data_IF_749115997141
#
_entry.id   IF_749115997141
#
_cell.length_a   1.000
_cell.length_b   1.000
_cell.length_c   1.000
_cell.angle_alpha   90.00
_cell.angle_beta   90.00
_cell.angle_gamma   90.00
#
_symmetry.space_group_name_H-M   'P 1'
#
loop_
_entity.id
_entity.type
_entity.pdbx_description
1 polymer ?
#
# COMPACT_ATOMS: atom_id res chain seq x y z
N UNK A 1 -3.40 -17.22 -59.32
CA UNK A 1 -2.87 -18.66 -59.12
C UNK A 1 -3.70 -18.86 -57.71
N UNK A 2 -4.26 -18.49 -56.79
CA UNK A 2 -4.45 -19.07 -55.49
C UNK A 2 -6.06 -19.59 -56.08
N UNK A 3 -6.64 -18.16 -56.77
CA UNK A 3 -8.30 -17.91 -57.14
C UNK A 3 -8.47 -19.80 -58.02
N UNK A 4 -7.89 -20.47 -59.19
CA UNK A 4 -7.88 -21.57 -59.13
C UNK A 4 -7.49 -23.10 -58.22
N UNK A 5 -6.43 -22.49 -57.38
CA UNK A 5 -6.48 -24.00 -56.70
C UNK A 5 -7.95 -23.61 -55.28
N UNK A 6 -8.25 -22.69 -54.87
CA UNK A 6 -9.61 -22.44 -54.24
C UNK A 6 -10.99 -22.99 -54.96
N UNK A 7 -10.85 -22.70 -56.43
CA UNK A 7 -12.02 -23.16 -57.33
C UNK A 7 -11.99 -25.00 -57.02
N UNK A 8 -10.90 -25.45 -57.33
CA UNK A 8 -10.71 -26.86 -57.46
C UNK A 8 -11.12 -27.62 -55.92
N UNK A 9 -10.53 -27.06 -55.24
CA UNK A 9 -10.68 -27.08 -53.77
C UNK A 9 -12.39 -27.36 -53.12
N UNK A 10 -12.98 -26.22 -53.96
CA UNK A 10 -14.53 -25.99 -53.54
C UNK A 10 -15.23 -26.85 -54.53
N UNK A 11 -14.98 -27.38 -55.65
CA UNK A 11 -15.39 -28.27 -56.66
C UNK A 11 -15.36 -29.49 -55.95
N UNK A 12 -14.36 -30.08 -55.41
CA UNK A 12 -13.98 -31.19 -54.85
C UNK A 12 -15.24 -31.25 -53.46
N UNK A 13 -15.13 -30.61 -52.70
CA UNK A 13 -15.78 -30.02 -51.74
C UNK A 13 -17.62 -30.13 -51.63
N UNK A 14 -17.96 -30.06 -53.39
CA UNK A 14 -19.69 -29.42 -53.08
C UNK A 14 -19.93 -31.43 -53.60
N UNK A 15 -18.79 -31.42 -54.67
CA UNK A 15 -19.35 -32.94 -55.33
C UNK A 15 -18.58 -34.57 -54.31
N UNK A 16 -18.21 -33.90 -53.39
CA UNK A 16 -17.99 -35.70 -52.23
C UNK A 16 -18.91 -36.05 -52.00
N UNK A 17 -19.47 -37.19 -52.04
CA UNK A 17 -20.44 -38.25 -51.26
C UNK A 17 -19.94 -37.84 -49.49
N UNK A 18 -19.09 -37.82 -49.01
CA UNK A 18 -18.36 -38.38 -48.12
C UNK A 18 -18.18 -36.83 -47.35
N UNK A 19 -19.29 -36.34 -46.05
CA UNK A 19 -18.85 -35.41 -45.22
C UNK A 19 -17.77 -34.97 -44.49
N UNK A 20 -17.24 -35.70 -44.14
CA UNK A 20 -15.62 -35.17 -43.83
C UNK A 20 -14.47 -35.26 -44.49
N UNK A 21 -14.60 -35.37 -45.82
CA UNK A 21 -14.35 -34.94 -47.07
C UNK A 21 -14.33 -33.91 -47.72
N UNK A 22 -15.38 -33.48 -47.50
CA UNK A 22 -16.63 -32.30 -47.94
C UNK A 22 -15.95 -30.99 -47.01
N UNK A 23 -15.90 -31.68 -45.85
CA UNK A 23 -15.60 -30.81 -44.94
C UNK A 23 -13.90 -30.25 -44.83
N UNK A 24 -12.84 -31.51 -44.99
CA UNK A 24 -11.95 -31.07 -45.11
C UNK A 24 -11.70 -29.96 -46.59
N UNK A 25 -12.49 -30.48 -47.66
CA UNK A 25 -11.61 -30.09 -49.31
C UNK A 25 -12.03 -28.49 -48.76
N UNK A 26 -13.33 -28.19 -48.40
CA UNK A 26 -13.88 -26.85 -47.56
C UNK A 26 -12.90 -25.47 -46.90
N UNK A 27 -12.34 -26.53 -46.26
CA UNK A 27 -11.34 -25.57 -45.35
C UNK A 27 -10.40 -25.56 -46.14
N UNK A 28 -9.63 -26.16 -47.00
CA UNK A 28 -8.55 -25.73 -48.06
C UNK A 28 -9.07 -24.79 -48.72
N UNK A 29 -10.51 -24.68 -49.36
CA UNK A 29 -10.89 -24.16 -50.32
C UNK A 29 -11.10 -22.59 -49.39
N UNK A 30 -11.34 -22.45 -48.27
CA UNK A 30 -11.48 -20.97 -47.33
C UNK A 30 -10.35 -20.57 -47.00
N UNK A 31 -9.17 -21.60 -46.51
CA UNK A 31 -7.72 -21.13 -46.77
C UNK A 31 -6.91 -20.58 -47.90
N UNK A 32 -7.54 -20.84 -49.45
CA UNK A 32 -6.80 -20.61 -50.28
C UNK A 32 -7.19 -19.02 -50.69
N UNK A 33 -8.82 -18.88 -50.23
CA UNK A 33 -9.59 -17.68 -50.61
C UNK A 33 -9.45 -16.70 -49.41
N UNK A 34 -8.66 -17.01 -48.04
CA UNK A 34 -8.37 -15.89 -47.07
C UNK A 34 -7.27 -15.58 -47.71
N UNK A 35 -6.27 -16.56 -48.21
CA UNK A 35 -4.68 -15.99 -49.18
C UNK A 35 -5.11 -15.46 -49.88
N UNK A 36 -5.83 -15.54 -50.59
CA UNK A 36 -5.63 -14.78 -51.89
C UNK A 36 -6.94 -13.18 -51.84
N UNK A 37 -7.18 -13.33 -50.61
CA UNK A 37 -8.44 -11.88 -50.38
C UNK A 37 -9.89 -11.72 -51.18
N UNK A 38 -10.22 -12.66 -51.75
CA UNK A 38 -11.47 -13.10 -52.43
C UNK A 38 -12.53 -14.18 -51.18
N UNK A 39 -13.71 -13.62 -51.62
CA UNK A 39 -14.93 -14.29 -50.92
C UNK A 39 -14.98 -15.75 -51.69
N UNK A 40 -15.04 -16.65 -51.30
CA UNK A 40 -14.93 -18.06 -52.09
C UNK A 40 -16.49 -18.26 -52.93
N UNK A 41 -17.55 -17.53 -52.31
CA UNK A 41 -19.20 -16.70 -53.01
C UNK A 41 -18.98 -16.64 -54.36
N UNK A 42 -17.48 -15.78 -54.86
CA UNK A 42 -17.30 -15.72 -56.74
C UNK A 42 -17.05 -16.66 -57.24
N UNK A 43 -16.83 -17.74 -56.55
CA UNK A 43 -15.67 -18.97 -57.53
C UNK A 43 -16.82 -19.47 -57.90
N UNK A 44 -18.23 -19.60 -57.18
CA UNK A 44 -19.10 -20.31 -58.03
C UNK A 44 -20.27 -19.58 -58.80
N UNK A 45 -20.06 -20.07 -59.67
CA UNK A 45 -20.73 -19.95 -60.87
C UNK A 45 -22.50 -20.44 -60.54
N UNK A 46 -23.39 -19.90 -59.88
CA UNK A 46 -24.48 -20.43 -60.24
C UNK A 46 -25.23 -20.59 -61.50
N UNK A 47 -24.54 -22.32 -62.49
CA UNK A 47 -25.18 -22.63 -63.52
C UNK A 47 -26.43 -22.98 -63.13
N UNK A 48 -27.37 -21.19 -63.47
CA UNK A 48 -28.73 -22.22 -63.47
C UNK A 48 -29.08 -22.99 -64.70
N UNK A 49 -28.91 -24.18 -64.43
CA UNK A 49 -29.57 -24.97 -65.55
C UNK A 49 -31.31 -25.04 -65.79
N UNK A 50 -31.82 -24.96 -66.50
CA UNK A 50 -32.87 -24.48 -66.51
C UNK A 50 -33.29 -26.34 -66.85
N UNK A 51 -33.92 -26.72 -65.42
CA UNK A 51 -34.05 -27.98 -65.36
C UNK A 51 -35.53 -28.26 -64.75
N UNK A 52 -36.49 -28.79 -65.02
CA UNK A 52 -37.74 -28.64 -64.35
C UNK A 52 -38.25 -28.22 -63.20
N UNK A 53 -39.44 -27.90 -63.36
CA UNK A 53 -40.58 -27.88 -62.44
C UNK A 53 -40.62 -28.57 -61.35
N UNK A 54 -39.80 -28.12 -60.19
CA UNK A 54 -39.42 -28.55 -59.15
C UNK A 54 -40.51 -29.10 -58.45
N UNK A 55 -40.23 -30.19 -57.68
CA UNK A 55 -41.97 -30.69 -56.60
C UNK A 55 -41.92 -29.79 -55.52
N UNK A 56 -43.17 -29.27 -55.43
CA UNK A 56 -43.61 -28.44 -54.44
C UNK A 56 -42.91 -29.28 -53.07
N UNK A 57 -43.01 -30.32 -53.21
CA UNK A 57 -42.31 -30.99 -51.56
C UNK A 57 -40.64 -30.75 -51.75
N UNK A 58 -39.94 -30.88 -52.76
CA UNK A 58 -38.95 -30.05 -52.93
C UNK A 58 -38.54 -28.75 -52.56
N UNK A 59 -39.03 -27.68 -52.34
CA UNK A 59 -39.59 -26.51 -52.63
C UNK A 59 -39.48 -26.64 -50.65
N UNK A 60 -40.35 -27.44 -50.32
CA UNK A 60 -40.38 -27.13 -48.74
C UNK A 60 -39.31 -27.36 -48.28
N UNK A 61 -38.64 -28.79 -48.77
CA UNK A 61 -37.65 -29.11 -47.75
C UNK A 61 -36.22 -28.12 -47.96
N UNK A 62 -36.09 -27.83 -49.42
CA UNK A 62 -35.02 -26.64 -49.55
C UNK A 62 -35.44 -25.27 -48.62
N UNK A 63 -36.88 -24.84 -48.67
CA UNK A 63 -36.32 -23.89 -47.42
C UNK A 63 -36.18 -24.02 -46.42
N UNK A 64 -36.94 -25.16 -45.73
CA UNK A 64 -36.82 -25.61 -44.42
C UNK A 64 -35.40 -25.61 -43.75
N UNK A 65 -34.29 -26.56 -45.13
CA UNK A 65 -33.25 -26.58 -44.64
C UNK A 65 -32.01 -24.81 -44.82
N UNK A 66 -32.92 -24.06 -45.56
CA UNK A 66 -32.11 -22.63 -45.57
C UNK A 66 -32.81 -22.05 -44.47
N UNK A 67 -33.90 -22.05 -44.06
CA UNK A 67 -34.49 -21.51 -42.83
C UNK A 67 -33.36 -21.83 -41.41
N UNK A 68 -32.99 -22.99 -41.30
CA UNK A 68 -32.41 -23.75 -40.47
C UNK A 68 -30.87 -23.54 -40.54
N UNK A 69 -30.39 -23.22 -42.15
CA UNK A 69 -28.95 -22.54 -42.06
C UNK A 69 -29.31 -21.29 -41.43
N UNK A 70 -29.88 -20.28 -42.03
CA UNK A 70 -30.30 -19.26 -41.73
C UNK A 70 -30.21 -18.83 -39.80
N UNK A 71 -30.98 -19.72 -39.27
CA UNK A 71 -30.97 -19.63 -37.81
C UNK A 71 -29.63 -20.01 -37.07
N UNK A 72 -28.74 -20.69 -37.21
CA UNK A 72 -27.59 -21.28 -37.22
C UNK A 72 -26.63 -20.40 -37.46
N UNK A 73 -26.28 -19.48 -38.42
CA UNK A 73 -25.86 -18.36 -38.78
C UNK A 73 -26.09 -17.28 -37.99
N UNK A 74 -27.56 -16.89 -37.69
CA UNK A 74 -28.01 -15.90 -36.68
C UNK A 74 -27.51 -16.18 -35.00
N UNK A 75 -27.02 -17.51 -34.33
CA UNK A 75 -26.86 -18.07 -33.50
C UNK A 75 -25.56 -17.98 -33.82
N UNK A 76 -24.66 -18.03 -34.13
CA UNK A 76 -23.20 -17.95 -34.81
C UNK A 76 -22.75 -16.42 -34.45
N UNK A 77 -23.05 -15.54 -35.56
CA UNK A 77 -23.13 -13.97 -35.30
C UNK A 77 -22.81 -13.59 -34.15
N UNK A 78 -24.17 -13.72 -32.74
CA UNK A 78 -24.45 -13.35 -31.91
C UNK A 78 -23.61 -13.79 -30.99
N UNK A 79 -22.77 -14.56 -30.84
CA UNK A 79 -21.60 -15.61 -30.43
C UNK A 79 -20.53 -15.43 -30.70
N UNK A 80 -20.35 -14.87 -31.73
CA UNK A 80 -19.13 -13.96 -32.03
C UNK A 80 -18.65 -12.58 -31.59
N UNK A 81 -20.08 -11.76 -31.53
CA UNK A 81 -20.21 -10.53 -30.96
C UNK A 81 -19.95 -10.71 -29.60
N UNK A 82 -20.92 -11.41 -29.02
CA UNK A 82 -20.55 -12.06 -27.60
C UNK A 82 -19.02 -12.04 -27.35
N UNK A 83 -18.16 -12.56 -28.13
CA UNK A 83 -16.78 -13.25 -27.52
C UNK A 83 -15.80 -12.05 -27.75
N UNK A 84 -16.82 -11.55 -29.07
CA UNK A 84 -15.34 -10.15 -29.14
C UNK A 84 -15.47 -8.91 -28.09
N UNK A 85 -16.69 -8.73 -27.78
CA UNK A 85 -16.82 -8.11 -26.92
C UNK A 85 -16.13 -8.36 -25.28
N UNK A 86 -15.78 -9.76 -24.69
CA UNK A 86 -15.14 -10.42 -23.98
C UNK A 86 -13.66 -10.38 -24.08
N UNK A 87 -13.53 -10.49 -25.28
CA UNK A 87 -12.01 -9.62 -25.38
C UNK A 87 -11.35 -8.77 -25.59
N UNK A 88 -12.30 -7.98 -26.12
CA UNK A 88 -12.12 -6.25 -25.86
C UNK A 88 -11.76 -5.97 -24.68
N UNK A 89 -12.92 -6.52 -23.22
CA UNK A 89 -13.03 -6.02 -21.72
C UNK A 89 -11.95 -7.12 -21.26
N UNK A 90 -10.98 -7.98 -21.68
CA UNK A 90 -10.09 -8.62 -20.95
C UNK A 90 -8.77 -8.33 -21.45
N UNK A 91 -9.02 -7.67 -22.43
CA UNK A 91 -7.16 -6.67 -23.24
C UNK A 91 -7.45 -5.67 -22.57
N UNK A 92 -8.25 -4.41 -21.99
CA UNK A 92 -8.17 -3.71 -20.95
C UNK A 92 -8.02 -3.63 -19.89
N UNK A 93 -8.47 -4.69 -19.33
CA UNK A 93 -7.75 -5.11 -17.55
C UNK A 93 -6.51 -5.73 -17.50
N UNK A 94 -6.11 -6.69 -18.92
CA UNK A 94 -4.70 -6.95 -18.92
C UNK A 94 -3.73 -5.79 -19.43
N UNK A 95 -4.21 -4.79 -19.91
CA UNK A 95 -3.42 -3.37 -19.83
C UNK A 95 -3.40 -2.78 -18.54
N UNK A 96 -4.72 -2.11 -18.03
CA UNK A 96 -4.54 -1.90 -16.90
C UNK A 96 -3.69 -2.59 -15.48
N UNK A 97 -3.18 -4.14 -15.36
CA UNK A 97 -2.78 -5.30 -14.85
C UNK A 97 -1.34 -4.95 -14.98
N UNK A 98 -1.05 -4.47 -16.56
CA UNK A 98 0.89 -4.58 -16.66
C UNK A 98 0.78 -3.44 -16.46
N UNK A 99 0.08 -2.23 -16.12
CA UNK A 99 0.49 -0.59 -15.70
C UNK A 99 0.60 -0.74 -14.40
N UNK A 100 -0.36 -1.37 -13.64
CA UNK A 100 -0.16 -1.36 -12.48
C UNK A 100 1.38 -2.14 -11.48
N UNK A 101 1.30 -3.51 -12.46
CA UNK A 101 2.89 -3.87 -12.19
C UNK A 101 4.04 -3.42 -12.49
N UNK A 102 4.11 -2.63 -13.40
CA UNK A 102 5.18 -1.80 -13.42
C UNK A 102 5.65 -0.53 -12.48
N UNK A 103 4.44 0.02 -12.13
CA UNK A 103 4.17 0.94 -10.92
C UNK A 103 4.57 0.20 -9.98
N UNK A 104 4.46 -0.90 -9.24
CA UNK A 104 4.78 -1.21 -8.45
C UNK A 104 6.54 -2.34 -8.07
N UNK A 105 6.66 -2.42 -9.36
CA UNK A 105 8.17 -3.08 -9.55
C UNK A 105 8.49 -1.64 -9.49
N UNK A 106 8.45 -0.55 -10.02
CA UNK A 106 9.62 0.94 -9.74
C UNK A 106 9.12 1.32 -8.22
N UNK A 107 8.30 1.50 -7.26
CA UNK A 107 8.38 1.44 -6.34
C UNK A 107 8.98 0.55 -5.44
N UNK A 108 9.02 -0.83 -5.68
CA UNK A 108 9.83 -1.93 -4.84
C UNK A 108 11.31 -1.15 -5.20
N UNK A 109 12.03 -0.82 -5.80
CA UNK A 109 13.29 -0.43 -6.90
C UNK A 109 13.60 0.72 -5.72
N UNK A 110 12.95 1.61 -5.61
CA UNK A 110 12.56 2.88 -4.80
C UNK A 110 12.74 2.54 -3.57
N UNK A 111 12.57 1.86 -2.86
CA UNK A 111 12.25 1.19 -1.55
C UNK A 111 13.28 0.39 -1.45
N UNK A 112 13.71 -0.70 -1.81
CA UNK A 112 15.51 -1.12 -1.74
C UNK A 112 16.20 -0.02 -1.66
N UNK A 113 16.41 0.82 -2.30
CA UNK A 113 17.55 1.57 -2.37
C UNK A 113 17.37 2.33 -1.42
N UNK A 114 16.09 3.29 -0.62
CA UNK A 114 15.91 3.26 0.67
C UNK A 114 16.55 2.97 2.00
N UNK A 115 16.43 1.40 1.80
CA UNK A 115 16.52 0.41 2.75
C UNK A 115 18.21 0.05 2.65
N UNK A 116 18.71 0.32 1.59
CA UNK A 116 20.45 0.37 1.67
C UNK A 116 20.92 1.52 2.04
N UNK A 117 20.44 2.65 1.70
CA UNK A 117 21.01 3.88 2.23
C UNK A 117 20.93 3.76 3.74
N UNK A 118 19.58 3.32 4.23
CA UNK A 118 19.60 3.38 5.64
C UNK A 118 20.51 2.37 6.13
N UNK A 119 20.91 1.06 5.37
CA UNK A 119 21.65 -0.18 6.06
C UNK A 119 23.24 1.06 5.95
N UNK A 120 23.70 1.42 5.27
CA UNK A 120 24.87 1.81 5.36
C UNK A 120 25.13 2.78 6.26
N UNK A 121 24.01 4.28 6.75
CA UNK A 121 23.56 5.31 7.51
C UNK A 121 24.29 4.63 9.10
N UNK A 122 23.57 3.26 9.06
CA UNK A 122 23.37 2.53 10.07
C UNK A 122 24.53 1.94 10.30
N UNK A 123 25.41 1.61 9.63
CA UNK A 123 27.11 0.91 9.88
C UNK A 123 27.90 2.14 9.57
N UNK A 124 27.73 3.16 9.56
CA UNK A 124 28.47 4.29 9.85
C UNK A 124 28.22 5.23 11.42
N UNK A 125 26.75 5.06 11.55
CA UNK A 125 26.54 5.51 12.90
C UNK A 125 27.66 4.35 13.85
N UNK A 126 27.34 2.94 13.88
CA UNK A 126 27.87 2.54 14.23
C UNK A 126 29.33 2.47 14.60
N UNK A 127 30.35 2.69 13.82
CA UNK A 127 31.13 3.03 13.77
C UNK A 127 31.80 3.89 14.62
N UNK A 128 31.19 5.56 14.21
CA UNK A 128 31.51 6.75 15.18
C UNK A 128 30.96 6.36 16.93
N UNK A 129 30.02 5.80 16.68
CA UNK A 129 29.58 5.25 18.25
C UNK A 129 30.92 4.77 18.80
N UNK A 130 31.47 3.32 17.73
CA UNK A 130 32.32 2.70 18.19
C UNK A 130 33.44 3.61 19.00
N UNK A 131 34.23 4.07 17.65
CA UNK A 131 35.09 5.63 18.33
C UNK A 131 35.08 6.38 19.14
N UNK A 132 33.62 6.61 19.29
CA UNK A 132 33.56 7.56 20.64
C UNK A 132 33.44 6.88 22.20
N UNK A 133 32.66 5.55 21.98
CA UNK A 133 33.38 4.83 23.66
C UNK A 133 34.58 4.72 23.91
N UNK A 134 35.79 4.14 22.68
CA UNK A 134 37.04 3.87 23.03
C UNK A 134 37.72 5.58 23.22
N UNK A 135 36.99 6.67 22.56
CA UNK A 135 37.66 7.72 23.51
C UNK A 135 37.21 7.99 24.46
N UNK A 136 36.00 8.02 24.80
CA UNK A 136 35.64 7.98 26.20
C UNK A 136 36.34 7.18 27.37
N UNK A 137 36.63 5.47 27.20
CA UNK A 137 37.45 4.94 28.04
C UNK A 137 38.88 4.90 27.85
N UNK A 138 39.61 6.03 27.01
CA UNK A 138 40.78 6.25 27.28
C UNK A 138 40.65 7.79 28.18
N UNK A 139 39.93 8.91 27.99
CA UNK A 139 39.65 9.98 28.52
C UNK A 139 39.37 9.63 30.25
N UNK A 140 38.84 8.25 30.37
CA UNK A 140 38.16 8.00 31.79
C UNK A 140 39.80 7.48 32.48
N UNK A 141 40.61 6.79 31.80
CA UNK A 141 41.84 6.16 32.28
C UNK A 141 42.67 7.42 32.47
N UNK A 142 42.54 8.18 32.03
CA UNK A 142 43.93 9.51 32.02
C UNK A 142 43.31 10.09 33.27
N UNK A 143 41.84 10.24 33.34
CA UNK A 143 41.33 11.14 34.25
C UNK A 143 41.58 10.43 35.96
N UNK A 144 41.25 9.12 35.53
CA UNK A 144 41.80 8.10 37.20
C UNK A 144 43.35 8.28 37.16
N UNK A 145 44.06 7.92 36.18
CA UNK A 145 45.52 8.93 36.59
C UNK A 145 45.87 10.33 37.07
N UNK A 146 45.08 10.93 36.66
CA UNK A 146 45.48 12.53 37.13
C UNK A 146 45.15 12.71 38.79
N UNK A 147 43.73 12.01 39.08
CA UNK A 147 43.32 11.78 40.29
C UNK A 147 44.31 10.92 41.32
N UNK A 148 44.83 9.97 40.67
CA UNK A 148 45.82 9.16 41.81
C UNK A 148 47.20 10.16 41.59
N UNK A 149 47.63 10.84 40.92
CA UNK A 149 48.47 11.74 41.07
C UNK A 149 48.62 13.29 41.96
N UNK A 150 47.41 13.51 42.02
CA UNK A 150 46.37 14.48 42.85
C UNK A 150 46.39 14.17 44.34
N UNK A 151 45.97 12.94 44.37
CA UNK A 151 46.14 12.45 45.90
C UNK A 151 47.06 11.99 46.62
N UNK A 152 48.02 11.44 45.65
CA UNK A 152 49.66 11.61 46.01
C UNK A 152 50.36 12.99 46.54
N UNK A 153 49.94 14.02 45.75
CA UNK A 153 50.42 15.66 45.87
C UNK A 153 49.76 16.02 47.13
N UNK A 154 48.37 15.87 47.18
CA UNK A 154 47.61 16.40 49.06
C UNK A 154 48.17 15.42 49.69
N UNK A 155 48.61 14.24 49.55
CA UNK A 155 49.34 13.23 51.12
C UNK A 155 50.86 13.74 51.09
N UNK A 156 51.33 14.22 50.46
CA UNK A 156 52.68 15.12 51.09
C UNK A 156 52.63 16.06 51.27
N UNK A 157 51.69 17.31 50.72
CA UNK A 157 51.29 18.41 51.16
C UNK A 157 50.60 18.42 52.76
N UNK A 158 50.05 16.99 53.27
CA UNK A 158 49.44 16.89 54.29
C UNK A 158 50.64 16.42 55.42
N UNK A 159 51.91 15.87 54.82
CA UNK A 159 53.42 15.46 55.33
C UNK A 159 53.69 16.18 56.08
N UNK A 160 54.03 17.46 54.91
CA UNK A 160 54.56 18.66 55.16
C UNK A 160 53.98 19.76 56.18
N UNK A 161 52.60 20.16 56.00
CA UNK A 161 51.93 20.73 57.06
C UNK A 161 52.54 20.13 58.47
N UNK A 162 51.91 18.72 58.93
CA UNK A 162 52.35 18.05 59.97
C UNK A 162 53.65 19.04 60.40
N UNK A 163 54.61 18.65 59.70
CA UNK A 163 55.90 18.93 60.01
C UNK A 163 56.26 20.93 60.29
N UNK A 164 55.28 21.49 59.39
CA UNK A 164 55.11 22.95 59.99
C UNK A 164 54.79 23.34 61.02
N UNK A 165 53.76 23.04 61.88
CA UNK A 165 53.29 23.03 62.88
C UNK A 165 53.78 22.57 64.43
N UNK A 166 55.00 22.96 64.33
CA UNK A 166 55.67 23.53 65.60
C UNK A 166 55.40 24.93 65.77
N UNK A 167 55.03 25.33 66.98
CA UNK A 167 54.16 26.84 67.32
C UNK A 167 55.32 27.96 67.29
N UNK A 168 55.21 28.73 66.45
CA UNK A 168 55.40 30.09 66.34
C UNK A 168 54.44 31.48 66.21
N UNK A 169 54.10 32.04 66.86
CA UNK A 169 52.75 32.85 66.74
C UNK A 169 52.47 33.98 66.02
N UNK A 170 51.20 33.80 65.64
CA UNK A 170 50.62 34.88 64.80
C UNK A 170 51.13 36.51 64.45
N UNK A 171 50.63 37.07 63.18
CA UNK A 171 49.24 37.74 63.74
C UNK A 171 48.50 37.76 62.02
N UNK A 172 47.37 38.49 62.62
CA UNK A 172 46.16 38.49 61.71
C UNK A 172 46.42 39.33 60.60
N UNK A 173 45.96 39.22 59.17
CA UNK A 173 44.96 40.79 58.42
C UNK A 173 44.03 40.14 57.91
N UNK A 174 43.10 41.14 57.64
CA UNK A 174 41.39 41.57 57.54
C UNK A 174 41.76 41.69 56.25
N UNK A 175 40.53 41.14 55.17
CA UNK A 175 40.04 41.90 53.80
C UNK A 175 38.65 41.11 52.99
N UNK A 176 37.84 42.03 52.82
CA UNK A 176 36.62 42.09 52.59
C UNK A 176 36.33 41.62 51.19
N UNK A 177 35.28 41.25 50.46
CA UNK A 177 34.67 41.17 49.24
C UNK A 177 33.01 40.53 49.31
N UNK A 178 32.03 41.25 48.82
CA UNK A 178 30.75 41.03 48.20
C UNK A 178 30.89 40.21 46.87
N UNK A 179 30.53 38.76 47.07
CA UNK A 179 30.00 37.93 46.33
C UNK A 179 28.58 37.97 45.37
N UNK A 180 28.97 38.66 44.15
CA UNK A 180 27.48 38.25 43.60
C UNK A 180 26.85 36.53 43.95
N UNK A 181 26.25 36.47 44.02
CA UNK A 181 25.59 35.55 43.75
C UNK A 181 24.75 35.24 42.60
N UNK A 182 25.12 34.75 41.59
CA UNK A 182 24.36 34.20 40.69
C UNK A 182 23.48 33.06 40.68
N UNK A 183 22.19 33.24 41.28
CA UNK A 183 21.35 31.57 41.60
C UNK A 183 21.08 31.38 40.30
N UNK A 184 22.11 29.93 40.51
CA UNK A 184 21.84 29.16 39.42
C UNK A 184 20.08 28.28 39.38
N UNK A 185 19.06 28.47 38.81
CA UNK A 185 17.98 27.85 38.70
C UNK A 185 18.16 26.63 38.12
N UNK A 186 18.58 25.63 38.80
CA UNK A 186 18.29 23.98 38.20
C UNK A 186 17.35 23.97 38.22
N UNK A 187 15.89 23.91 38.77
CA UNK A 187 14.76 23.46 38.41
C UNK A 187 13.73 24.02 37.40
N UNK A 188 14.37 25.09 36.73
CA UNK A 188 14.00 25.93 35.58
C UNK A 188 14.74 24.76 33.96
N UNK A 189 15.89 24.56 34.17
CA UNK A 189 16.73 23.54 33.69
C UNK A 189 15.81 21.94 33.44
N UNK A 190 15.52 22.00 34.74
CA UNK A 190 14.95 20.66 35.03
C UNK A 190 13.94 20.41 34.02
N UNK A 191 13.43 21.38 34.03
CA UNK A 191 11.30 21.78 33.56
C UNK A 191 11.80 21.54 32.24
N UNK A 192 12.05 22.51 31.62
CA UNK A 192 12.70 22.57 30.56
C UNK A 192 13.11 21.16 30.05
N UNK A 193 13.97 20.61 30.13
CA UNK A 193 14.44 19.01 29.95
C UNK A 193 13.22 18.36 30.13
N UNK A 194 12.48 18.14 31.20
CA UNK A 194 11.06 16.82 31.58
C UNK A 194 10.16 17.87 30.37
N UNK A 195 9.88 18.72 29.87
CA UNK A 195 8.97 19.14 28.49
C UNK A 195 9.40 18.79 27.13
N UNK A 196 10.73 18.87 27.57
CA UNK A 196 11.33 18.27 25.99
C UNK A 196 11.12 17.25 25.68
N UNK A 197 11.40 15.96 26.96
CA UNK A 197 11.24 14.61 26.87
C UNK A 197 10.09 14.47 26.79
N UNK A 198 9.00 15.10 27.70
CA UNK A 198 7.47 14.43 27.39
C UNK A 198 7.11 14.93 25.40
N UNK A 199 7.64 15.95 24.96
CA UNK A 199 7.42 16.57 23.24
C UNK A 199 8.08 15.13 22.98
N UNK A 200 9.18 14.83 22.90
CA UNK A 200 9.75 13.95 22.29
C UNK A 200 9.10 12.25 22.05
N UNK A 201 8.91 12.04 23.28
CA UNK A 201 8.21 10.86 23.61
C UNK A 201 6.73 11.02 23.18
N UNK A 202 6.12 11.98 23.14
CA UNK A 202 4.83 11.88 22.16
C UNK A 202 4.75 11.73 21.05
N UNK A 203 6.12 12.71 20.25
CA UNK A 203 6.24 12.86 18.96
C UNK A 203 6.76 11.28 18.42
N UNK A 204 7.05 10.35 19.32
CA UNK A 204 7.88 9.26 19.07
C UNK A 204 6.57 8.28 18.92
N UNK A 205 5.84 8.07 20.12
CA UNK A 205 4.26 7.82 20.47
C UNK A 205 3.33 7.78 19.01
N UNK A 206 3.47 8.72 19.11
CA UNK A 206 2.30 9.02 17.41
C UNK A 206 2.98 8.92 15.99
N UNK A 207 4.36 8.87 15.90
CA UNK A 207 5.25 7.61 14.77
C UNK A 207 4.73 6.56 14.72
N UNK A 208 4.80 5.78 15.82
CA UNK A 208 4.70 4.45 15.87
C UNK A 208 3.31 4.32 15.70
N UNK A 209 2.11 4.85 16.36
CA UNK A 209 0.95 4.80 16.09
C UNK A 209 0.38 4.89 14.51
N UNK A 210 0.94 5.91 14.08
CA UNK A 210 0.65 5.90 12.20
C UNK A 210 1.68 5.36 11.71
N UNK A 211 2.68 4.43 12.01
CA UNK A 211 3.01 3.44 11.21
C UNK A 211 2.25 2.06 10.82
N UNK A 212 2.11 1.98 12.20
CA UNK A 212 0.96 0.66 12.59
C UNK A 212 0.14 0.79 11.82
N UNK A 213 -1.06 2.03 11.66
CA UNK A 213 -1.89 2.05 10.82
C UNK A 213 -1.67 2.12 9.48
N UNK A 214 -0.31 2.64 9.12
CA UNK A 214 -0.37 2.44 7.80
C UNK A 214 0.08 1.02 7.28
N UNK A 215 0.66 0.09 8.14
CA UNK A 215 0.75 -1.40 7.78
C UNK A 215 -0.75 -1.99 7.83
N UNK A 216 -1.22 -1.46 8.44
CA UNK A 216 -2.94 -2.01 8.61
C UNK A 216 -3.30 -1.83 7.47
N UNK A 217 -3.52 -0.34 7.35
CA UNK A 217 -4.09 0.10 5.75
C UNK A 217 -3.94 -0.51 4.80
N UNK A 218 -2.43 -0.89 4.43
CA UNK A 218 -2.09 -1.74 3.19
C UNK A 218 -2.50 -3.13 3.31
N UNK A 219 -2.43 -3.52 4.72
CA UNK A 219 -2.87 -4.89 4.22
C UNK A 219 -4.49 -4.89 4.08
N UNK A 220 -5.41 -3.55 4.01
CA UNK A 220 -7.02 -3.67 3.96
C UNK A 220 -6.67 -3.51 2.63
N UNK A 221 -6.36 -2.44 1.99
CA UNK A 221 -6.34 -2.10 0.33
C UNK A 221 -5.75 -3.69 -0.19
N UNK A 222 -4.51 -4.25 0.00
CA UNK A 222 -4.02 -5.52 -0.90
C UNK A 222 -5.48 -6.50 -0.21
N UNK A 223 -6.60 -6.75 0.11
CA UNK A 223 -7.64 -7.74 0.09
C UNK A 223 -8.35 -7.02 -1.00
N UNK A 224 -8.31 -8.52 -1.75
CA UNK A 224 -9.56 -8.39 -2.89
C UNK A 224 -11.04 -8.10 -2.39
N UNK A 225 -11.72 -8.45 -1.37
CA UNK A 225 -12.66 -8.88 -1.04
C UNK A 225 -13.03 -7.03 -0.11
N UNK A 226 -12.03 -6.05 0.31
CA UNK A 226 -11.86 -4.83 0.36
C UNK A 226 -11.97 -3.90 -0.24
N UNK A 227 -10.97 -4.45 -1.52
CA UNK A 227 -10.74 -3.55 -2.93
C UNK A 227 -11.45 -2.20 -3.50
N UNK A 228 -12.49 -2.51 -3.14
CA UNK A 228 -13.97 -1.62 -3.32
C UNK A 228 -14.56 -0.82 -2.67
N UNK A 229 -14.13 -1.02 -1.90
CA UNK A 229 -14.49 -0.17 -0.33
C UNK A 229 -13.86 1.29 -0.33
N UNK A 230 -14.44 1.97 0.15
CA UNK A 230 -14.20 3.56 0.57
C UNK A 230 -13.01 4.06 1.97
N UNK A 231 -11.78 3.40 1.60
CA UNK A 231 -11.13 3.45 2.68
C UNK A 231 -9.86 4.34 2.50
N UNK A 232 -9.44 4.99 3.60
CA UNK A 232 -8.11 6.37 3.44
C UNK A 232 -7.88 6.86 4.62
N UNK A 233 -6.49 6.41 4.38
CA UNK A 233 -5.74 6.45 4.96
C UNK A 233 -5.20 8.56 5.57
N UNK A 234 -5.64 8.65 6.79
CA UNK A 234 -5.59 10.16 7.03
C UNK A 234 -4.71 10.11 8.10
N UNK A 235 -3.38 11.24 7.84
CA UNK A 235 -2.45 11.79 8.13
C UNK A 235 -2.69 12.16 9.68
N UNK A 236 -1.75 12.13 10.61
CA UNK A 236 -1.67 13.01 12.00
C UNK A 236 -1.99 14.42 11.72
N UNK A 237 -2.68 15.13 12.34
CA UNK A 237 -3.08 16.57 12.11
C UNK A 237 -2.87 16.85 13.61
N UNK A 238 -1.79 17.94 13.72
CA UNK A 238 -1.45 18.32 15.41
C UNK A 238 -2.45 19.36 15.78
N UNK A 239 -3.37 20.09 14.75
CA UNK A 239 -4.29 21.27 14.48
C UNK A 239 -5.63 20.91 15.37
N UNK A 240 -5.69 19.24 16.06
CA UNK A 240 -6.75 18.79 16.27
C UNK A 240 -6.46 18.10 17.48
N UNK A 241 -5.64 18.84 18.42
CA UNK A 241 -4.87 18.28 19.53
C UNK A 241 -6.05 17.47 21.04
N UNK A 242 -7.54 17.88 20.39
CA UNK A 242 -8.23 17.40 21.47
C UNK A 242 -8.58 15.91 20.82
N UNK A 243 -8.64 15.67 19.96
CA UNK A 243 -9.50 14.14 19.29
C UNK A 243 -8.50 13.41 18.88
N UNK A 244 -8.16 12.46 19.81
CA UNK A 244 -6.94 11.34 19.90
C UNK A 244 -6.54 10.51 18.74
N UNK A 245 -7.74 10.48 17.93
CA UNK A 245 -7.68 9.51 16.53
C UNK A 245 -7.53 10.74 15.22
N UNK A 246 -7.77 12.03 15.24
CA UNK A 246 -6.63 12.59 14.32
C UNK A 246 -5.32 12.63 14.84
N UNK A 247 -4.71 12.72 15.97
CA UNK A 247 -3.63 13.18 16.73
C UNK A 247 -2.70 11.79 16.35
N UNK A 248 -3.13 10.78 16.06
CA UNK A 248 -2.48 9.41 15.65
C UNK A 248 -2.90 9.17 13.94
N UNK A 249 -3.22 10.25 13.55
CA UNK A 249 -3.82 9.50 12.90
C UNK A 249 -4.94 8.65 12.39
N UNK A 250 -5.83 8.22 10.92
CA UNK A 250 -6.76 7.31 11.13
C UNK A 250 -7.00 6.55 10.00
N UNK A 251 -7.49 5.49 9.98
CA UNK A 251 -7.93 5.11 8.57
C UNK A 251 -9.49 4.86 8.81
N UNK A 252 -10.02 5.84 7.73
CA UNK A 252 -11.46 6.16 7.45
C UNK A 252 -12.08 5.40 6.35
N UNK A 253 -13.49 4.50 6.94
CA UNK A 253 -14.64 4.25 5.86
C UNK A 253 -15.19 5.30 5.51
N UNK A 254 -15.49 4.98 4.14
CA UNK A 254 -17.17 5.85 4.40
C UNK A 254 -18.41 5.20 3.59
N UNK A 255 -19.38 5.08 4.54
CA UNK A 255 -20.50 4.25 3.83
C UNK A 255 -21.56 5.41 3.08
N UNK A 256 -21.98 5.63 1.95
CA UNK A 256 -22.99 6.20 1.47
C UNK A 256 -24.30 5.32 1.66
N UNK A 257 -25.18 6.37 1.97
CA UNK A 257 -26.49 6.22 1.81
C UNK A 257 -26.95 6.76 1.28
N UNK A 258 -28.70 6.24 1.11
CA UNK A 258 -29.63 7.19 0.61
C UNK A 258 -29.66 8.68 0.21
N UNK A 259 -30.36 9.43 -0.41
CA UNK A 259 -29.96 11.04 -0.64
C UNK A 259 -28.79 11.57 -0.18
N UNK A 260 -27.18 11.00 -0.36
CA UNK A 260 -25.82 11.52 0.12
C UNK A 260 -25.42 11.67 1.25
N UNK A 261 -26.55 10.91 1.73
CA UNK A 261 -26.17 11.07 3.38
C UNK A 261 -24.82 9.71 3.12
N UNK A 262 -23.86 10.10 4.35
CA UNK A 262 -22.78 9.35 4.97
C UNK A 262 -22.46 9.11 6.17
N UNK A 263 -21.98 7.56 6.61
CA UNK A 263 -21.64 7.46 7.52
C UNK A 263 -20.10 7.03 7.50
N UNK A 264 -18.97 7.90 8.08
CA UNK A 264 -17.93 7.62 8.11
C UNK A 264 -17.49 6.92 9.28
N UNK A 265 -16.53 5.98 9.13
CA UNK A 265 -16.01 4.91 10.28
C UNK A 265 -14.07 5.15 10.21
N UNK A 266 -13.81 5.76 11.42
CA UNK A 266 -12.29 5.96 11.53
C UNK A 266 -11.83 5.20 12.37
N UNK A 267 -11.28 4.54 11.81
CA UNK A 267 -10.38 3.07 12.99
C UNK A 267 -8.89 3.98 13.22
N UNK A 268 -8.63 4.14 14.67
CA UNK A 268 -7.47 4.76 15.17
C UNK A 268 -6.88 3.85 16.04
N UNK A 269 -5.24 3.95 16.24
CA UNK A 269 -4.39 3.01 17.01
C UNK A 269 -3.91 4.44 17.99
N UNK A 270 -3.95 4.02 19.32
CA UNK A 270 -3.44 4.81 20.50
C UNK A 270 -2.76 3.48 20.97
N UNK A 271 -1.16 4.37 22.04
CA UNK A 271 -0.87 3.91 23.25
C UNK A 271 -1.61 3.73 24.16
N UNK A 272 -1.59 2.62 24.61
CA UNK A 272 -2.34 1.83 25.95
C UNK A 272 -1.87 2.90 27.20
N UNK A 273 -2.97 3.01 28.01
CA UNK A 273 -2.92 4.17 29.33
C UNK A 273 -2.24 3.41 30.47
N UNK A 274 -2.37 2.10 30.39
CA UNK A 274 -1.91 1.06 31.26
C UNK A 274 -0.28 0.94 31.00
N UNK A 275 -0.37 0.54 30.10
CA UNK A 275 1.60 0.37 29.44
C UNK A 275 2.10 0.71 28.14
N UNK A 276 2.61 1.78 28.14
CA UNK A 276 3.21 2.77 27.31
C UNK A 276 3.66 1.82 25.59
N UNK A 277 4.28 0.39 26.35
CA UNK A 277 4.75 -0.83 25.30
C UNK A 277 3.49 -1.31 24.81
N UNK A 278 2.19 -1.13 24.83
CA UNK A 278 1.42 -1.78 23.94
C UNK A 278 0.46 -0.96 23.49
N UNK A 279 -0.07 -1.31 22.23
CA UNK A 279 -1.47 -0.05 21.52
C UNK A 279 -2.82 -0.98 21.97
N UNK A 280 -3.69 0.19 21.93
CA UNK A 280 -4.88 -0.43 21.84
C UNK A 280 -5.86 0.45 20.39
N UNK A 281 -6.73 0.07 20.45
CA UNK A 281 -7.69 0.72 18.91
C UNK A 281 -9.29 1.35 19.57
N UNK A 282 -9.42 2.43 18.63
CA UNK A 282 -10.64 2.54 18.73
C UNK A 282 -11.32 2.87 17.38
N UNK A 283 -12.90 3.26 17.28
CA UNK A 283 -13.32 3.63 16.42
C UNK A 283 -14.43 4.44 17.08
N UNK A 284 -14.33 5.41 16.06
CA UNK A 284 -15.08 6.81 16.05
C UNK A 284 -16.52 6.67 14.65
N UNK A 285 -17.42 6.75 14.85
CA UNK A 285 -18.13 6.86 14.06
C UNK A 285 -18.80 8.02 13.71
N UNK A 286 -18.89 8.62 12.59
CA UNK A 286 -19.52 9.90 12.72
C UNK A 286 -20.89 10.62 11.14
N UNK A 287 -21.84 10.49 11.67
CA UNK A 287 -23.16 10.65 10.50
C UNK A 287 -23.53 11.61 9.85
N UNK A 288 -23.97 11.74 8.75
CA UNK A 288 -23.56 13.21 7.86
C UNK A 288 -25.09 13.23 7.16
N UNK A 289 -25.97 13.78 7.52
CA UNK A 289 -26.93 14.02 6.73
C UNK A 289 -27.16 14.34 5.07
N UNK A 290 -28.18 14.62 4.71
CA UNK A 290 -28.43 14.61 3.05
C UNK A 290 -27.85 16.30 2.79
N UNK A 291 -28.01 17.12 3.77
CA UNK A 291 -27.49 18.41 3.83
C UNK A 291 -26.71 19.31 4.31
N UNK A 292 -25.61 18.12 4.58
CA UNK A 292 -24.39 18.05 5.59
C UNK A 292 -24.33 18.15 6.78
N UNK A 293 -25.39 18.47 7.17
CA UNK A 293 -25.94 18.51 8.70
C UNK A 293 -25.58 17.43 9.84
N UNK A 294 -24.11 17.35 10.91
CA UNK A 294 -24.40 16.50 12.11
C UNK A 294 -25.15 15.99 12.70
N UNK A 295 -25.73 14.50 12.74
CA UNK A 295 -26.86 14.24 13.05
C UNK A 295 -26.27 12.82 13.96
N UNK A 296 -24.91 12.72 14.16
CA UNK A 296 -24.34 12.63 15.73
C UNK A 296 -23.19 11.64 15.48
N UNK A 297 -22.05 11.67 16.53
CA UNK A 297 -21.29 10.58 16.59
C UNK A 297 -20.43 10.08 17.59
N UNK A 298 -19.91 8.88 17.82
CA UNK A 298 -19.65 7.86 19.12
C UNK A 298 -19.25 7.51 18.76
N UNK A 299 -17.92 6.74 20.13
CA UNK A 299 -16.46 6.28 20.05
C UNK A 299 -16.79 4.97 20.66
N UNK A 300 -16.14 4.14 19.95
CA UNK A 300 -16.01 2.61 20.45
C UNK A 300 -14.64 2.73 21.11
N UNK A 301 -13.98 1.60 22.34
CA UNK A 301 -12.62 1.88 22.54
C UNK A 301 -12.64 0.06 22.64
N UNK A 302 -11.60 0.19 22.32
CA UNK A 302 -10.95 -1.85 22.29
C UNK A 302 -9.67 -1.62 23.03
N UNK A 303 -9.43 -3.17 23.71
CA UNK A 303 -8.32 -3.16 24.38
C UNK A 303 -7.13 -3.48 24.00
N UNK A 304 -7.17 -4.24 22.41
CA UNK A 304 -6.52 -4.33 21.34
C UNK A 304 -6.78 -4.02 20.23
N UNK A 305 -5.51 -3.92 19.28
CA UNK A 305 -5.42 -3.23 17.82
C UNK A 305 -6.80 -4.38 16.93
N UNK A 306 -6.40 -6.17 17.11
CA UNK A 306 -7.28 -6.96 16.46
C UNK A 306 -8.69 -7.09 16.68
N UNK A 307 -8.81 -6.49 18.13
CA UNK A 307 -10.35 -6.39 18.27
C UNK A 307 -11.36 -5.60 18.05
N UNK A 308 -10.75 -3.85 17.93
CA UNK A 308 -11.05 -3.27 16.89
C UNK A 308 -10.98 -3.26 15.67
N UNK A 309 -9.77 -3.68 14.91
CA UNK A 309 -9.78 -4.01 13.39
C UNK A 309 -10.63 -4.40 13.19
N UNK A 310 -11.38 -5.78 13.52
CA UNK A 310 -12.87 -7.05 13.49
C UNK A 310 -13.63 -6.13 13.23
N UNK A 311 -13.79 -5.23 14.50
CA UNK A 311 -15.45 -4.37 14.50
C UNK A 311 -15.38 -3.24 13.49
N UNK A 312 -14.26 -2.92 13.14
CA UNK A 312 -14.30 -1.81 11.95
C UNK A 312 -14.47 -2.08 10.60
N UNK A 313 -13.73 -4.39 10.66
CA UNK A 313 -14.02 -4.24 9.14
C UNK A 313 -15.13 -5.18 8.77
N UNK A 314 -15.92 -5.70 10.02
CA UNK A 314 -17.46 -5.77 9.85
C UNK A 314 -18.10 -4.22 8.92
N UNK A 315 -18.35 -3.00 9.73
CA UNK A 315 -18.42 -2.32 9.07
C UNK A 315 -18.35 -2.17 7.91
N UNK A 316 -17.32 -2.73 6.81
CA UNK A 316 -16.94 -2.72 5.84
C UNK A 316 -17.60 -3.70 5.06
N UNK A 317 -18.21 -4.79 5.26
CA UNK A 317 -18.66 -6.38 4.97
C UNK A 317 -19.88 -6.36 4.50
N UNK A 318 -20.36 -5.36 5.97
CA UNK A 318 -21.92 -5.14 5.85
C UNK A 318 -22.51 -4.27 4.96
#
# INVERSE_FOLDING_TARGET
MYKAKAGKALNLALNNSSKAEALSAFGVALTYATKGGFNLSTLHKIEVHESKSISTSREIELVNKYNGILKKAKEFSAKIESLTYQLDKTTKSLAETKSALAIAESKFRSANKVAENMRLHRDEASRALEETCNILLKTQRDFEKEKAASQCFKNELEKLSSTLTKPVESPKIAASTPQAIITFDINNILNEIQEDKETENRKQDQNLSFQSLSGIYESIILSPNLANKNFTLQKPDARYGKLEWIVNGNIKLTNYWYDNSYTNYYFFVIPSTQDKTTYTSGIHRSDTGPRGGDHGSYTSRYTTIEQGLKEFLKKALD
#
